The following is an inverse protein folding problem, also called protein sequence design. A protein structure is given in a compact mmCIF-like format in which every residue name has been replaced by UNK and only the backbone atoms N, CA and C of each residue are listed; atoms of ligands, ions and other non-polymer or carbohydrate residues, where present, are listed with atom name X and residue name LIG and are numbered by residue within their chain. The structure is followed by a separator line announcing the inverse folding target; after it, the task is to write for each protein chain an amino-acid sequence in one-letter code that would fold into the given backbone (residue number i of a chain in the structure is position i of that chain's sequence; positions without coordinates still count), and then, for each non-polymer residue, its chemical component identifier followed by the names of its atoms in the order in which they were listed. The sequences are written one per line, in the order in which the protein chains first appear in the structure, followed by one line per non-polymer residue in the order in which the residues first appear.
data_IF_009479017663
#
_entry.id   IF_009479017663
#
_cell.length_a   1.000
_cell.length_b   1.000
_cell.length_c   1.000
_cell.angle_alpha   90.00
_cell.angle_beta   90.00
_cell.angle_gamma   90.00
#
_symmetry.space_group_name_H-M   'P 1'
#
loop_
_entity.id
_entity.type
_entity.pdbx_description
1 polymer ?
#
# COMPACT_ATOMS: atom_id res chain seq x y z
N UNK A 1 15.91 -24.02 7.43
CA UNK A 1 15.36 -23.09 6.64
C UNK A 1 14.92 -22.04 7.05
N UNK A 2 15.24 -20.30 6.57
CA UNK A 2 15.18 -19.18 6.75
C UNK A 2 13.73 -18.81 6.11
N UNK A 3 13.15 -17.92 6.69
CA UNK A 3 11.76 -17.35 5.30
C UNK A 3 11.75 -15.94 6.14
N UNK A 4 12.61 -15.12 5.73
CA UNK A 4 11.82 -13.53 5.50
C UNK A 4 11.23 -12.98 4.91
N UNK A 5 10.20 -11.81 5.30
CA UNK A 5 9.07 -11.24 4.79
C UNK A 5 8.86 -10.04 4.45
N UNK A 6 9.14 -9.90 3.45
CA UNK A 6 9.44 -7.84 3.31
C UNK A 6 10.28 -7.44 4.06
N UNK A 7 10.44 -5.61 4.76
CA UNK A 7 11.53 -5.70 5.23
C UNK A 7 12.63 -5.99 4.47
N UNK A 8 13.24 -5.40 3.26
CA UNK A 8 14.52 -5.74 2.97
C UNK A 8 15.87 -5.04 3.58
N UNK A 9 15.26 -3.91 4.20
CA UNK A 9 16.62 -3.10 4.54
C UNK A 9 17.21 -4.33 6.01
N UNK A 10 16.28 -5.42 6.64
CA UNK A 10 16.49 -5.50 7.75
C UNK A 10 16.82 -7.42 7.53
N UNK A 11 15.97 -7.99 6.39
CA UNK A 11 16.11 -9.02 6.14
C UNK A 11 16.85 -9.58 5.62
N UNK A 12 17.15 -8.91 4.65
CA UNK A 12 18.55 -9.42 3.78
C UNK A 12 20.26 -9.19 4.08
N UNK A 13 20.25 -8.89 5.30
CA UNK A 13 21.39 -8.62 5.95
C UNK A 13 21.43 -9.82 7.14
N UNK A 14 20.26 -10.60 7.37
CA UNK A 14 20.28 -11.60 8.87
C UNK A 14 20.54 -12.82 7.22
N UNK A 15 19.56 -12.54 6.14
CA UNK A 15 19.75 -13.69 5.27
C UNK A 15 20.72 -13.92 4.93
N UNK A 16 21.84 -13.41 4.74
CA UNK A 16 23.15 -13.26 4.00
C UNK A 16 23.94 -13.82 5.24
N UNK A 17 23.71 -13.66 6.80
CA UNK A 17 24.43 -14.62 7.82
C UNK A 17 24.32 -15.42 7.82
N UNK A 18 22.83 -16.08 7.65
CA UNK A 18 22.27 -16.97 7.96
C UNK A 18 22.76 -18.15 6.47
N UNK A 19 22.80 -17.41 5.36
CA UNK A 19 22.98 -18.22 4.30
C UNK A 19 25.05 -18.50 4.31
N UNK A 20 25.46 -17.62 4.67
CA UNK A 20 26.68 -18.06 5.33
C UNK A 20 26.82 -19.12 5.96
N UNK A 21 26.06 -19.23 7.10
CA UNK A 21 26.51 -20.09 7.88
C UNK A 21 25.59 -21.36 7.23
N UNK A 22 25.47 -22.17 6.05
CA UNK A 22 25.13 -22.92 5.46
C UNK A 22 23.39 -22.78 5.74
N UNK A 23 22.86 -21.56 6.27
CA UNK A 23 20.66 -22.40 7.08
C UNK A 23 20.80 -21.48 5.38
N UNK A 24 19.59 -22.11 4.69
CA UNK A 24 19.05 -22.10 3.51
C UNK A 24 17.92 -20.90 3.96
N UNK A 25 17.68 -19.62 2.78
CA UNK A 25 16.90 -18.65 2.89
C UNK A 25 16.36 -18.89 1.73
N UNK A 26 14.92 -18.42 2.49
CA UNK A 26 13.62 -17.71 1.25
C UNK A 26 13.29 -16.16 1.59
N UNK A 27 13.38 -15.31 0.64
CA UNK A 27 13.06 -14.42 0.71
C UNK A 27 11.44 -14.28 0.27
N UNK A 28 10.21 -13.72 0.83
CA UNK A 28 9.00 -13.53 0.22
C UNK A 28 8.60 -12.00 0.03
N UNK A 29 8.19 -11.40 -1.03
CA UNK A 29 8.41 -9.77 -1.60
C UNK A 29 9.34 -9.57 -1.95
N UNK A 30 9.80 -9.52 -3.34
CA UNK A 30 10.83 -8.87 -3.85
C UNK A 30 11.08 -7.50 -4.11
N UNK A 31 12.07 -7.08 -3.35
CA UNK A 31 11.92 -5.42 -3.16
C UNK A 31 11.99 -4.90 -4.99
N UNK A 32 11.38 -3.76 -4.46
CA UNK A 32 11.04 -3.08 -6.35
C UNK A 32 12.49 -2.42 -6.73
N UNK A 33 13.31 -3.60 -7.05
CA UNK A 33 15.02 -3.08 -7.35
C UNK A 33 14.97 -2.76 -9.26
N UNK A 34 13.68 -2.87 -9.58
CA UNK A 34 13.38 -2.57 -11.29
C UNK A 34 13.00 -1.06 -11.20
N UNK A 35 12.47 -0.41 -10.13
CA UNK A 35 11.74 0.59 -10.05
C UNK A 35 12.91 1.66 -8.91
N UNK A 36 13.95 1.74 -8.27
CA UNK A 36 14.68 2.25 -8.25
C UNK A 36 15.62 1.35 -6.87
N UNK A 37 16.76 1.94 -6.67
CA UNK A 37 18.26 1.37 -6.36
C UNK A 37 18.29 -0.40 -6.74
N UNK A 38 19.01 -0.01 -8.39
CA UNK A 38 19.11 -1.43 -8.56
C UNK A 38 20.50 -1.95 -8.45
N UNK A 39 21.23 -1.08 -7.74
CA UNK A 39 22.57 -1.77 -6.94
C UNK A 39 21.97 -2.86 -5.80
N UNK A 40 20.84 -2.81 -5.18
CA UNK A 40 20.13 -4.07 -4.30
C UNK A 40 20.12 -5.37 -5.09
N UNK A 41 20.16 -5.74 -6.00
CA UNK A 41 20.43 -6.91 -6.76
C UNK A 41 21.39 -7.77 -6.39
N UNK A 42 22.28 -7.09 -6.32
CA UNK A 42 23.72 -7.66 -5.67
C UNK A 42 23.72 -7.69 -4.30
N UNK A 43 22.66 -7.28 -3.71
CA UNK A 43 22.79 -7.74 -1.82
C UNK A 43 21.80 -8.93 -2.17
N UNK A 44 20.85 -8.29 -2.91
CA UNK A 44 19.85 -10.11 -2.90
C UNK A 44 20.46 -10.82 -3.08
N UNK A 45 21.40 -11.41 -4.47
CA UNK A 45 21.93 -12.43 -4.92
C UNK A 45 22.93 -13.48 -3.65
N UNK A 46 23.55 -12.33 -2.92
CA UNK A 46 24.53 -12.94 -1.99
C UNK A 46 22.99 -13.41 -0.73
N UNK A 47 22.15 -12.49 -0.26
CA UNK A 47 21.44 -12.90 0.92
C UNK A 47 20.02 -13.87 0.64
N UNK A 48 20.00 -14.24 -0.70
CA UNK A 48 18.51 -15.74 -0.33
C UNK A 48 19.54 -16.48 -1.51
N UNK A 49 18.88 -17.79 -1.29
CA UNK A 49 18.75 -19.07 -2.10
C UNK A 49 17.60 -18.92 -3.03
N UNK A 50 16.85 -18.17 -2.45
CA UNK A 50 15.33 -18.16 -3.63
C UNK A 50 14.32 -17.23 -3.14
N UNK A 51 14.23 -16.43 -4.07
CA UNK A 51 13.01 -15.32 -4.05
C UNK A 51 11.61 -15.87 -4.41
N UNK A 52 10.82 -15.13 -3.27
CA UNK A 52 9.56 -15.82 -3.64
C UNK A 52 8.88 -14.31 -4.62
N UNK A 53 7.86 -14.39 -5.44
CA UNK A 53 8.09 -13.05 -5.88
C UNK A 53 6.44 -12.88 -6.57
N UNK A 54 5.83 -10.99 -5.80
CA UNK A 54 4.55 -11.10 -6.26
C UNK A 54 4.03 -10.54 -7.30
N UNK A 55 5.20 -10.17 -8.06
CA UNK A 55 4.65 -9.64 -9.50
C UNK A 55 5.49 -10.79 -10.84
N UNK A 56 4.24 -11.08 -11.60
CA UNK A 56 4.74 -12.22 -12.52
C UNK A 56 5.75 -11.70 -13.42
N UNK A 57 6.46 -10.39 -13.42
CA UNK A 57 7.68 -10.28 -14.34
C UNK A 57 9.11 -10.34 -13.69
N UNK A 58 8.92 -10.34 -12.13
CA UNK A 58 10.43 -10.45 -11.08
C UNK A 58 11.24 -11.17 -11.38
N UNK A 59 10.82 -12.63 -11.61
CA UNK A 59 11.17 -13.75 -11.97
C UNK A 59 12.84 -14.14 -13.22
N UNK A 60 11.49 -13.20 -14.43
CA UNK A 60 12.35 -13.11 -15.63
C UNK A 60 13.69 -12.34 -15.35
N UNK A 61 13.10 -11.06 -14.44
CA UNK A 61 14.28 -10.09 -14.46
C UNK A 61 15.48 -10.55 -13.56
N UNK A 62 14.82 -11.27 -12.17
CA UNK A 62 16.27 -12.10 -11.13
C UNK A 62 17.07 -12.92 -12.04
N UNK A 63 16.29 -13.80 -12.66
CA UNK A 63 17.19 -14.62 -13.60
C UNK A 63 18.41 -14.18 -14.27
N UNK A 64 18.50 -13.08 -14.96
CA UNK A 64 19.17 -12.24 -15.55
C UNK A 64 20.35 -12.03 -14.93
N UNK A 65 20.23 -12.21 -13.32
CA UNK A 65 21.29 -11.89 -12.32
C UNK A 65 21.68 -12.33 -11.53
N UNK A 66 21.05 -14.28 -12.01
CA UNK A 66 21.47 -15.47 -11.81
C UNK A 66 21.01 -15.67 -9.99
N UNK A 67 19.76 -15.04 -9.98
CA UNK A 67 18.85 -15.46 -8.35
C UNK A 67 17.46 -16.35 -8.88
N UNK A 68 17.82 -17.73 -8.04
CA UNK A 68 17.07 -18.40 -8.25
C UNK A 68 15.31 -17.78 -7.82
N UNK A 69 14.43 -17.69 -8.33
CA UNK A 69 12.58 -16.93 -8.05
C UNK A 69 12.01 -17.73 -9.07
N UNK A 70 10.68 -17.81 -7.97
CA UNK A 70 9.28 -18.26 -8.36
C UNK A 70 8.49 -17.08 -8.16
N UNK A 71 6.78 -16.68 -9.08
CA UNK A 71 5.95 -16.00 -9.02
C UNK A 71 4.34 -16.97 -8.03
N UNK A 72 4.47 -16.05 -7.10
CA UNK A 72 3.32 -17.12 -6.36
C UNK A 72 2.17 -16.12 -6.13
N UNK A 73 2.11 -14.71 -6.69
CA UNK A 73 1.15 -14.30 -6.72
C UNK A 73 1.07 -13.35 -5.49
N UNK A 74 0.10 -12.28 -5.93
CA UNK A 74 -0.38 -10.97 -4.64
C UNK A 74 -1.25 -11.42 -3.46
N UNK A 75 -1.11 -11.78 -2.30
CA UNK A 75 -1.88 -11.98 -1.27
C UNK A 75 -2.57 -11.31 -1.37
N UNK A 76 -3.21 -10.14 -1.96
CA UNK A 76 -4.49 -9.14 -1.97
C UNK A 76 -5.03 -9.65 -2.85
N UNK A 77 -4.78 -10.71 -4.23
CA UNK A 77 -5.15 -10.65 -5.37
C UNK A 77 -6.11 -12.03 -4.49
N UNK A 78 -6.19 -12.46 -3.66
CA UNK A 78 -7.13 -13.54 -2.94
C UNK A 78 -8.96 -12.28 -1.82
N UNK A 79 -8.18 -11.74 -1.76
CA UNK A 79 -9.18 -10.64 -0.65
C UNK A 79 -9.95 -9.70 -1.29
N UNK A 80 -9.19 -8.77 -2.04
CA UNK A 80 -9.52 -8.29 -2.91
C UNK A 80 -10.66 -8.82 -4.03
N UNK A 81 -11.72 -8.38 -4.15
CA UNK A 81 -12.94 -9.49 -4.86
C UNK A 81 -12.64 -8.30 -6.65
N UNK A 82 -13.17 -9.16 -7.51
CA UNK A 82 -12.70 -8.17 -8.81
C UNK A 82 -13.99 -7.21 -9.46
N UNK A 83 -15.18 -7.80 -8.67
CA UNK A 83 -16.15 -6.95 -8.35
C UNK A 83 -17.11 -6.83 -7.09
N UNK A 84 -16.37 -5.58 -6.06
CA UNK A 84 -16.80 -5.46 -5.59
C UNK A 84 -18.17 -4.82 -5.11
N UNK A 85 -19.10 -5.21 -4.16
CA UNK A 85 -20.07 -5.24 -3.89
C UNK A 85 -20.06 -3.34 -3.30
N UNK A 86 -20.60 -2.77 -4.63
CA UNK A 86 -20.28 -0.95 -4.10
C UNK A 86 -21.88 -0.72 -3.14
N UNK A 87 -22.78 -1.41 -3.50
CA UNK A 87 -24.55 -0.71 -3.19
C UNK A 87 -23.74 -1.62 -1.17
N UNK A 88 -23.21 -2.52 -1.23
CA UNK A 88 -23.31 -2.72 0.46
C UNK A 88 -22.36 -1.58 0.99
N UNK A 89 -20.94 -1.85 0.53
CA UNK A 89 -20.07 -1.01 0.64
C UNK A 89 -20.58 0.56 1.33
N UNK A 90 -21.19 1.13 0.50
CA UNK A 90 -21.37 2.93 0.31
C UNK A 90 -22.90 2.51 1.56
N UNK A 91 -23.65 1.22 2.05
CA UNK A 91 -24.45 1.22 2.95
C UNK A 91 -24.07 1.15 4.42
N UNK A 92 -22.58 0.12 4.72
CA UNK A 92 -21.75 0.15 5.76
C UNK A 92 -21.07 1.23 5.99
N UNK A 93 -20.53 2.19 5.21
CA UNK A 93 -20.11 3.73 5.48
C UNK A 93 -21.54 4.67 5.72
N UNK A 94 -23.11 4.70 5.47
CA UNK A 94 -23.43 5.55 5.53
C UNK A 94 -23.58 6.84 4.24
N UNK A 95 -22.71 6.29 2.74
CA UNK A 95 -23.13 7.11 1.79
C UNK A 95 -24.33 7.33 1.31
N UNK A 96 -24.59 8.00 0.20
CA UNK A 96 -25.57 8.20 -0.37
C UNK A 96 -24.92 7.01 -2.16
N UNK A 97 -26.34 6.33 -2.20
CA UNK A 97 -26.47 5.69 -2.95
C UNK A 97 -26.03 5.69 -4.21
N UNK A 98 -26.66 6.88 -5.24
CA UNK A 98 -26.63 7.46 -6.17
C UNK A 98 -25.49 8.88 -6.56
N UNK A 99 -24.93 9.04 -5.49
CA UNK A 99 -23.94 10.46 -5.35
C UNK A 99 -22.43 9.63 -5.76
N UNK A 100 -21.22 10.37 -6.36
CA UNK A 100 -20.52 9.89 -6.78
C UNK A 100 -19.38 10.29 -5.30
N UNK A 101 -18.67 9.03 -5.25
CA UNK A 101 -17.38 9.16 -4.25
C UNK A 101 -16.03 9.15 -4.12
N UNK A 102 -15.18 9.97 -3.46
CA UNK A 102 -14.00 9.63 -3.68
C UNK A 102 -12.79 9.54 -2.32
N UNK A 103 -12.42 8.43 -2.40
CA UNK A 103 -11.57 7.74 -1.35
C UNK A 103 -10.34 9.25 -1.77
N UNK A 104 -10.16 8.99 -0.09
CA UNK A 104 -8.72 10.19 -0.39
C UNK A 104 -7.65 9.16 0.44
N UNK A 105 -6.42 8.88 -0.34
CA UNK A 105 -5.69 7.69 0.32
C UNK A 105 -4.34 8.31 0.29
N UNK A 106 -4.20 9.23 1.71
CA UNK A 106 -2.69 10.03 1.86
C UNK A 106 -1.70 9.26 2.15
N UNK A 107 -1.77 8.17 2.64
CA UNK A 107 -0.54 7.18 3.11
C UNK A 107 -1.09 6.74 4.37
N UNK A 108 0.14 5.52 4.67
CA UNK A 108 -0.40 5.05 6.04
C UNK A 108 1.11 5.45 7.04
N UNK A 109 1.96 6.16 6.61
CA UNK A 109 2.94 6.80 7.27
C UNK A 109 3.35 8.26 7.99
N UNK A 110 3.41 8.46 8.57
CA UNK A 110 3.14 9.87 9.01
C UNK A 110 3.98 10.52 8.28
N UNK A 111 5.26 10.14 7.51
CA UNK A 111 5.85 11.40 6.70
C UNK A 111 4.92 11.74 5.32
N UNK A 112 4.37 10.45 5.27
CA UNK A 112 3.21 10.54 3.79
C UNK A 112 2.23 11.14 4.45
N UNK A 113 1.49 11.46 5.46
CA UNK A 113 0.64 11.74 5.81
C UNK A 113 0.53 13.48 5.91
N UNK A 114 1.87 13.89 6.80
CA UNK A 114 2.29 15.26 6.88
C UNK A 114 2.19 15.81 5.67
N UNK A 115 3.08 15.58 4.42
CA UNK A 115 3.09 15.98 3.07
C UNK A 115 1.93 15.68 2.37
N UNK A 116 1.02 14.83 2.10
CA UNK A 116 -0.24 14.60 1.04
C UNK A 116 -1.54 15.02 1.75
N UNK A 117 -1.89 14.96 3.11
CA UNK A 117 -2.75 15.36 3.52
C UNK A 117 -3.62 16.72 3.16
N UNK A 118 -2.86 17.75 3.29
CA UNK A 118 -2.96 18.85 3.14
C UNK A 118 -3.06 19.55 1.58
N UNK A 119 -2.32 18.75 0.72
CA UNK A 119 -2.74 18.61 -0.92
C UNK A 119 -3.96 18.05 -1.50
N UNK A 120 -4.28 17.12 -0.84
CA UNK A 120 -5.51 16.04 -0.82
C UNK A 120 -6.73 16.54 -0.51
N UNK A 121 -6.26 17.60 0.72
CA UNK A 121 -7.38 18.42 0.97
C UNK A 121 -8.03 19.22 0.45
N UNK A 122 -6.83 20.08 -0.52
CA UNK A 122 -7.26 21.35 -1.62
C UNK A 122 -7.45 20.98 -2.94
N UNK A 123 -7.48 19.63 -3.53
CA UNK A 123 -7.97 19.15 -4.65
C UNK A 123 -9.30 18.67 -4.50
N UNK A 124 -9.72 17.96 -3.01
CA UNK A 124 -10.91 17.95 -2.78
C UNK A 124 -11.97 18.91 -2.65
N UNK A 125 -11.46 20.28 -1.91
CA UNK A 125 -12.23 21.41 -1.89
C UNK A 125 -12.29 21.88 -3.70
N UNK A 126 -11.17 21.93 -3.99
CA UNK A 126 -11.65 22.47 -5.46
C UNK A 126 -12.67 21.36 -6.63
N UNK A 127 -12.34 19.96 -6.29
CA UNK A 127 -13.11 18.60 -6.90
C UNK A 127 -14.78 19.15 -6.25
N UNK A 128 -15.02 19.57 -4.97
CA UNK A 128 -16.46 19.79 -4.87
C UNK A 128 -16.95 20.91 -4.91
N UNK A 129 -15.91 22.15 -5.15
CA UNK A 129 -16.60 23.38 -5.57
C UNK A 129 -17.21 23.40 -7.30
N UNK A 130 -16.50 22.44 -7.72
CA UNK A 130 -16.97 21.67 -9.12
C UNK A 130 -18.22 20.97 -9.59
N UNK A 131 -18.34 20.26 -8.36
CA UNK A 131 -19.30 19.29 -8.11
C UNK A 131 -19.84 18.63 -6.91
N UNK A 132 -20.82 19.30 -6.28
CA UNK A 132 -21.34 19.67 -5.12
C UNK A 132 -21.62 17.99 -4.39
N UNK A 133 -22.41 17.67 -5.37
CA UNK A 133 -22.84 15.66 -5.04
C UNK A 133 -21.35 15.11 -4.36
N UNK A 134 -20.11 15.52 -5.29
CA UNK A 134 -19.46 14.71 -3.99
C UNK A 134 -19.53 14.44 -2.97
N UNK A 135 -19.22 12.98 -2.37
CA UNK A 135 -18.70 12.51 -1.07
C UNK A 135 -17.27 12.22 -0.87
N UNK A 136 -17.10 12.49 0.04
CA UNK A 136 -15.25 12.01 0.23
C UNK A 136 -15.11 11.33 1.40
N UNK A 137 -14.23 9.93 1.46
CA UNK A 137 -14.22 9.15 2.83
C UNK A 137 -12.44 9.33 2.47
N UNK A 138 -11.91 9.32 4.20
CA UNK A 138 -10.46 9.20 3.97
C UNK A 138 -10.33 8.11 5.31
N UNK A 139 -10.21 6.81 4.36
CA UNK A 139 -9.74 6.14 5.69
C UNK A 139 -8.38 6.26 6.53
N UNK A 140 -8.50 6.25 7.65
CA UNK A 140 -7.09 6.42 8.51
C UNK A 140 -6.96 4.95 9.17
N UNK A 141 -5.65 4.98 9.55
CA UNK A 141 -4.73 4.12 10.44
C UNK A 141 -5.16 4.73 11.90
N UNK A 142 -6.01 4.23 12.50
CA UNK A 142 -6.24 4.72 14.17
C UNK A 142 -5.57 5.67 14.99
N UNK A 143 -4.22 5.46 14.78
CA UNK A 143 -2.99 5.94 15.30
C UNK A 143 -2.68 6.85 14.85
N UNK A 144 -3.30 7.53 13.30
CA UNK A 144 -2.94 8.52 12.69
C UNK A 144 -3.98 9.56 12.66
N UNK A 145 -5.12 8.91 12.87
CA UNK A 145 -6.39 9.70 12.82
C UNK A 145 -7.23 11.29 13.33
N UNK A 146 -6.00 11.36 14.67
CA UNK A 146 -6.21 12.89 15.39
C UNK A 146 -5.36 13.78 14.71
N UNK A 147 -4.22 13.25 13.62
CA UNK A 147 -3.27 13.73 13.15
C UNK A 147 -3.96 14.46 11.93
N UNK A 148 -4.31 13.51 11.12
CA UNK A 148 -4.84 13.54 9.72
C UNK A 148 -5.92 14.69 9.82
N UNK A 149 -7.11 14.46 11.13
CA UNK A 149 -8.27 15.41 11.52
C UNK A 149 -7.24 17.13 11.53
N UNK A 150 -6.35 17.02 12.03
CA UNK A 150 -5.60 18.05 12.58
C UNK A 150 -4.91 19.02 11.12
N UNK A 151 -4.86 18.45 10.71
CA UNK A 151 -4.42 18.46 9.00
C UNK A 151 -5.31 18.64 7.91
N UNK A 152 -6.55 18.44 8.13
CA UNK A 152 -7.52 18.66 7.79
C UNK A 152 -8.29 19.89 7.78
N UNK A 153 -8.71 20.22 9.57
CA UNK A 153 -8.90 21.55 9.87
C UNK A 153 -8.02 22.83 9.41
N UNK A 154 -6.92 21.93 9.68
CA UNK A 154 -5.85 23.34 9.36
C UNK A 154 -6.21 23.59 7.76
N UNK A 155 -6.26 22.96 6.68
CA UNK A 155 -6.90 23.73 5.20
C UNK A 155 -7.84 24.02 5.27
N UNK A 156 -9.14 24.26 6.61
CA UNK A 156 -10.45 24.76 6.18
C UNK A 156 -11.19 23.26 5.99
N UNK A 157 -11.16 22.22 6.18
CA UNK A 157 -11.81 21.11 5.76
C UNK A 157 -12.31 20.72 4.56
N UNK A 158 -13.00 19.51 4.39
CA UNK A 158 -14.02 19.75 3.36
C UNK A 158 -15.42 19.01 3.31
N UNK A 159 -16.42 19.96 3.24
CA UNK A 159 -17.73 19.48 3.80
C UNK A 159 -18.31 18.46 3.31
N UNK A 160 -18.74 17.62 4.06
CA UNK A 160 -19.28 15.90 4.46
C UNK A 160 -17.89 15.48 3.61
N UNK A 161 -16.98 15.21 4.43
CA UNK A 161 -15.72 14.58 4.06
C UNK A 161 -15.95 13.11 5.45
N UNK A 162 -15.90 12.21 5.12
CA UNK A 162 -15.97 11.13 6.56
C UNK A 162 -14.31 11.01 6.88
N UNK A 163 -14.19 10.68 7.84
CA UNK A 163 -12.68 10.34 8.88
C UNK A 163 -13.14 8.73 8.86
N UNK A 164 -13.07 7.98 8.10
CA UNK A 164 -12.97 6.31 8.89
C UNK A 164 -11.79 5.85 9.63
N UNK A 165 -12.51 5.26 10.55
CA UNK A 165 -11.29 4.39 11.46
C UNK A 165 -10.94 2.51 10.63
N UNK A 166 -9.76 3.03 10.26
CA UNK A 166 -9.34 1.61 8.80
C UNK A 166 -10.45 1.71 8.10
N UNK A 167 -10.83 0.81 7.68
CA UNK A 167 -12.13 0.21 6.81
C UNK A 167 -11.59 0.67 5.13
N UNK A 168 -10.35 0.63 4.91
CA UNK A 168 -9.50 1.20 3.20
C UNK A 168 -10.30 0.17 2.28
N UNK A 169 -10.24 -1.17 2.35
CA UNK A 169 -11.02 -1.75 1.20
C UNK A 169 -12.26 -1.49 1.16
N UNK A 170 -13.77 -0.97 2.38
CA UNK A 170 -14.57 -0.42 1.94
C UNK A 170 -14.84 0.62 1.82
N UNK A 171 -13.58 1.19 1.83
CA UNK A 171 -13.88 3.01 1.45
C UNK A 171 -13.52 2.42 -0.05
N UNK A 172 -12.61 2.14 -0.80
CA UNK A 172 -12.41 1.90 -2.27
C UNK A 172 -13.27 0.68 -2.71
N UNK A 173 -14.18 0.51 -2.05
CA UNK A 173 -15.20 -0.67 -2.82
C UNK A 173 -16.49 0.31 -2.68
N UNK A 174 -16.40 1.52 -1.93
CA UNK A 174 -17.70 2.39 -2.15
C UNK A 174 -17.74 3.54 -3.46
#
# INVERSE_FOLDING_TARGET
VFIGVDAPDFNLDLEAQLKSAGIPTVHFVCPSVWAWRPERIEKIRRSVDHMLCIFPFEPALLAQAGIAATYVGHPLAQTIPMSPDRLAARQALGLNEDRPVVAILPGSRQSEIEHLTPRFVQAAQIMQRQNPALQFVLPAIPSLLARIQALVDAQGGVPGLQLLHGQSHTALAA
#
